data_IF_157491235459
#
_entry.id   IF_157491235459
#
_cell.length_a   1.000
_cell.length_b   1.000
_cell.length_c   1.000
_cell.angle_alpha   90.00
_cell.angle_beta   90.00
_cell.angle_gamma   90.00
#
_symmetry.space_group_name_H-M   'P 1'
#
loop_
_entity.id
_entity.type
_entity.pdbx_description
1 polymer ?
#
# COMPACT_ATOMS: atom_id res chain seq x y z
N UNK A 1 -3.49 -12.67 -19.91
CA UNK A 1 -3.87 -11.38 -18.37
C UNK A 1 -5.00 -10.69 -18.52
N UNK A 2 -6.04 -10.57 -17.55
CA UNK A 2 -6.85 -9.60 -17.31
C UNK A 2 -6.77 -8.42 -17.07
N UNK A 3 -5.63 -8.35 -15.63
CA UNK A 3 -5.15 -7.12 -15.31
C UNK A 3 -6.13 -7.11 -13.82
N UNK A 4 -5.93 -5.69 -13.32
CA UNK A 4 -6.39 -5.33 -12.00
C UNK A 4 -8.02 -4.97 -12.05
N UNK A 5 -8.65 -4.13 -11.56
CA UNK A 5 -10.12 -3.57 -11.45
C UNK A 5 -10.15 -1.91 -12.29
N UNK A 6 -9.24 -1.49 -11.47
CA UNK A 6 -9.09 -0.25 -11.64
C UNK A 6 -7.47 0.47 -12.55
N UNK A 7 -7.54 1.19 -13.43
CA UNK A 7 -6.96 1.51 -14.74
C UNK A 7 -6.55 0.14 -15.53
N UNK A 8 -7.66 -0.03 -16.13
CA UNK A 8 -7.17 -2.22 -16.03
C UNK A 8 -6.20 -2.09 -17.98
N UNK A 9 -5.82 -2.75 -17.43
CA UNK A 9 -5.05 -3.31 -19.13
C UNK A 9 -5.31 -4.86 -19.25
N UNK A 10 -5.16 -5.38 -20.34
CA UNK A 10 -4.71 -6.70 -20.75
C UNK A 10 -3.83 -7.14 -21.61
N UNK A 11 -3.35 -8.16 -20.75
CA UNK A 11 -1.59 -8.62 -21.72
C UNK A 11 -1.69 -9.99 -22.01
N UNK A 12 -1.06 -10.66 -23.06
CA UNK A 12 -1.54 -11.62 -24.28
C UNK A 12 0.28 -11.57 -24.13
N UNK A 13 0.39 -13.42 -23.75
CA UNK A 13 1.98 -13.66 -24.54
C UNK A 13 1.82 -13.99 -25.87
N UNK A 14 3.17 -13.64 -27.00
CA UNK A 14 3.20 -13.76 -28.18
C UNK A 14 4.80 -14.39 -27.44
N UNK A 15 5.17 -15.49 -28.33
CA UNK A 15 6.46 -16.32 -27.97
C UNK A 15 7.72 -15.44 -27.12
N UNK A 16 7.05 -15.83 -25.74
CA UNK A 16 7.55 -14.91 -24.65
C UNK A 16 7.70 -13.97 -24.62
N UNK A 17 7.09 -12.81 -25.40
CA UNK A 17 6.75 -11.16 -25.32
C UNK A 17 5.69 -10.92 -24.90
N UNK A 18 5.44 -9.59 -23.65
CA UNK A 18 4.46 -9.15 -23.28
C UNK A 18 3.56 -8.73 -23.92
N UNK A 19 2.68 -8.61 -24.61
CA UNK A 19 2.03 -7.22 -25.45
C UNK A 19 0.99 -6.84 -24.68
N UNK A 20 0.89 -5.47 -23.88
CA UNK A 20 0.16 -4.56 -23.31
C UNK A 20 -1.05 -4.22 -24.23
N UNK A 21 -2.32 -3.75 -24.03
CA UNK A 21 -3.25 -3.82 -24.42
C UNK A 21 -3.08 -2.03 -24.22
N UNK A 22 -4.22 -1.33 -25.01
CA UNK A 22 -4.45 0.18 -24.49
C UNK A 22 -5.26 0.21 -23.16
N UNK A 23 -4.95 1.38 -22.86
CA UNK A 23 -5.88 1.80 -21.25
C UNK A 23 -7.54 1.16 -21.65
N UNK A 24 -8.24 0.60 -20.77
CA UNK A 24 -9.24 -0.06 -20.25
C UNK A 24 -10.22 1.01 -19.36
N UNK A 25 -9.59 1.17 -18.34
CA UNK A 25 -10.39 1.87 -17.37
C UNK A 25 -10.53 1.20 -15.96
N UNK A 26 -11.80 1.77 -15.30
CA UNK A 26 -12.39 0.24 -14.52
C UNK A 26 -13.66 -0.25 -14.88
N UNK A 27 -12.83 -1.84 -14.88
CA UNK A 27 -13.90 -2.68 -15.52
C UNK A 27 -14.82 -2.98 -14.79
N UNK A 28 -14.93 -1.90 -13.63
CA UNK A 28 -16.42 -1.89 -12.89
C UNK A 28 -17.93 -1.59 -13.39
N UNK A 29 -17.30 -0.69 -14.02
CA UNK A 29 -18.11 0.16 -15.42
C UNK A 29 -18.63 -1.00 -16.27
N UNK A 30 -19.49 -1.15 -16.21
CA UNK A 30 -20.37 -1.92 -17.96
C UNK A 30 -19.42 -1.55 -18.70
N UNK A 31 -19.35 -0.17 -19.12
CA UNK A 31 -18.64 0.26 -20.69
C UNK A 31 -17.46 0.37 -20.85
N UNK A 32 -16.51 0.08 -19.33
CA UNK A 32 -15.02 -0.19 -19.79
C UNK A 32 -14.97 -1.73 -19.99
N UNK A 33 -15.63 -2.88 -19.03
CA UNK A 33 -16.12 -3.87 -19.05
C UNK A 33 -16.17 -4.62 -20.77
N UNK A 34 -17.16 -4.06 -21.33
CA UNK A 34 -17.27 -4.35 -22.92
C UNK A 34 -16.11 -3.59 -23.47
N UNK A 35 -15.25 -2.74 -23.35
CA UNK A 35 -13.91 -2.35 -24.24
C UNK A 35 -12.90 -3.49 -23.66
N UNK A 36 -12.68 -3.66 -22.41
CA UNK A 36 -12.11 -4.99 -21.75
C UNK A 36 -12.46 -6.28 -22.66
N UNK A 37 -13.81 -6.65 -22.67
CA UNK A 37 -14.00 -7.91 -23.95
C UNK A 37 -13.47 -7.78 -25.57
N UNK A 38 -13.73 -6.53 -26.00
CA UNK A 38 -13.90 -6.50 -27.06
C UNK A 38 -12.27 -5.82 -27.49
N UNK A 39 -11.49 -5.99 -26.82
CA UNK A 39 -10.25 -5.36 -26.96
C UNK A 39 -9.43 -6.86 -27.02
N UNK A 40 -9.76 -7.71 -25.82
CA UNK A 40 -9.20 -8.89 -25.93
C UNK A 40 -9.64 -10.06 -26.66
N UNK A 41 -10.89 -10.18 -27.27
CA UNK A 41 -11.28 -10.82 -28.42
C UNK A 41 -10.41 -9.59 -29.67
N UNK A 42 -10.20 -8.74 -30.11
CA UNK A 42 -9.18 -8.33 -30.75
C UNK A 42 -8.14 -8.91 -30.92
N UNK A 43 -7.22 -8.51 -30.31
CA UNK A 43 -5.79 -9.06 -29.86
C UNK A 43 -5.75 -10.76 -30.05
N UNK A 44 -6.69 -11.52 -29.29
CA UNK A 44 -6.38 -12.88 -30.10
C UNK A 44 -6.94 -12.86 -31.53
N UNK A 45 -7.94 -12.19 -31.86
CA UNK A 45 -8.01 -12.39 -34.13
C UNK A 45 -6.96 -11.89 -34.04
N UNK A 46 -6.19 -10.62 -33.75
CA UNK A 46 -5.01 -9.86 -34.88
C UNK A 46 -4.12 -11.05 -34.74
N UNK A 47 -3.59 -11.43 -33.71
CA UNK A 47 -1.79 -12.18 -33.30
C UNK A 47 -2.66 -13.97 -33.72
N UNK A 48 -3.43 -14.06 -33.49
CA UNK A 48 -4.23 -15.75 -33.99
C UNK A 48 -3.74 -16.77 -32.75
N UNK A 49 -4.33 -15.71 -31.41
CA UNK A 49 -3.92 -15.88 -30.31
C UNK A 49 -4.59 -17.16 -29.14
N UNK A 50 -4.24 -18.06 -29.47
CA UNK A 50 -5.02 -19.58 -28.70
C UNK A 50 -4.56 -19.45 -26.94
N UNK A 51 -5.08 -18.89 -25.92
CA UNK A 51 -4.63 -18.85 -24.52
C UNK A 51 -4.62 -20.40 -24.32
N UNK A 52 -3.84 -20.78 -23.82
CA UNK A 52 -3.63 -21.97 -22.90
C UNK A 52 -3.81 -21.78 -21.19
N UNK A 53 -3.89 -20.60 -20.59
CA UNK A 53 -4.31 -19.88 -19.62
C UNK A 53 -4.63 -18.64 -19.75
N UNK A 54 -5.98 -18.35 -18.73
CA UNK A 54 -6.48 -16.91 -18.53
C UNK A 54 -5.93 -16.43 -16.48
N UNK A 55 -5.37 -15.62 -16.88
CA UNK A 55 -4.64 -15.29 -15.54
C UNK A 55 -5.66 -13.86 -14.97
N UNK A 56 -6.18 -13.81 -13.88
CA UNK A 56 -7.08 -12.11 -13.10
C UNK A 56 -6.02 -12.01 -11.45
N UNK A 57 -6.39 -11.09 -10.92
CA UNK A 57 -6.17 -10.69 -9.77
C UNK A 57 -7.09 -11.73 -8.91
N UNK A 58 -6.40 -11.74 -7.50
CA UNK A 58 -7.35 -13.05 -6.45
C UNK A 58 -8.95 -12.30 -5.92
N UNK A 59 -9.04 -11.00 -6.62
CA UNK A 59 -10.69 -10.53 -6.53
C UNK A 59 -11.71 -10.97 -7.41
N UNK A 60 -12.04 -12.50 -7.34
CA UNK A 60 -12.84 -13.37 -8.22
C UNK A 60 -13.80 -12.37 -8.17
N UNK A 61 -14.78 -11.45 -7.52
CA UNK A 61 -15.75 -11.21 -7.75
C UNK A 61 -15.63 -9.48 -9.09
N UNK A 62 -14.47 -9.61 -9.62
CA UNK A 62 -14.31 -8.77 -10.37
C UNK A 62 -15.17 -9.28 -11.69
N UNK A 63 -15.28 -8.08 -12.45
CA UNK A 63 -16.10 -8.55 -13.94
C UNK A 63 -15.05 -9.08 -14.44
N UNK A 64 -13.42 -8.53 -14.19
CA UNK A 64 -12.20 -9.07 -15.39
C UNK A 64 -12.06 -10.84 -14.96
N UNK A 65 -11.94 -10.99 -13.67
CA UNK A 65 -11.80 -11.80 -12.95
C UNK A 65 -13.09 -13.37 -13.49
N UNK A 66 -14.75 -12.85 -13.76
CA UNK A 66 -15.64 -13.35 -14.52
C UNK A 66 -15.49 -13.68 -15.71
N UNK A 67 -14.94 -12.37 -16.62
CA UNK A 67 -14.52 -13.21 -17.99
C UNK A 67 -13.30 -14.21 -17.83
N UNK A 68 -12.30 -13.48 -17.02
CA UNK A 68 -11.38 -14.90 -17.68
C UNK A 68 -11.73 -16.25 -17.22
N UNK A 69 -12.25 -16.44 -16.24
CA UNK A 69 -13.24 -18.07 -15.69
C UNK A 69 -13.66 -18.33 -17.05
N UNK A 70 -14.71 -17.87 -17.43
CA UNK A 70 -15.36 -18.10 -18.68
C UNK A 70 -14.54 -18.21 -19.41
N UNK A 71 -14.31 -17.49 -20.46
CA UNK A 71 -12.90 -17.67 -22.01
C UNK A 71 -11.98 -19.09 -21.06
N UNK A 72 -11.73 -19.31 -19.87
CA UNK A 72 -10.64 -20.39 -19.47
C UNK A 72 -11.27 -21.46 -19.45
N UNK A 73 -12.87 -21.80 -19.21
CA UNK A 73 -13.85 -22.69 -19.14
C UNK A 73 -14.40 -22.98 -20.83
N UNK A 74 -14.57 -22.11 -21.59
CA UNK A 74 -14.84 -22.26 -23.00
C UNK A 74 -13.86 -22.60 -23.62
N UNK A 75 -12.56 -22.24 -23.32
CA UNK A 75 -11.27 -22.71 -24.41
C UNK A 75 -10.79 -23.98 -23.85
N UNK A 76 -11.03 -24.56 -22.68
CA UNK A 76 -10.86 -25.90 -22.02
C UNK A 76 -8.72 -25.34 -21.54
N UNK A 77 -8.80 -24.03 -21.27
CA UNK A 77 -7.70 -23.32 -20.59
C UNK A 77 -7.85 -23.47 -19.04
N UNK A 78 -6.43 -23.06 -18.55
CA UNK A 78 -6.14 -23.08 -17.02
C UNK A 78 -6.67 -21.86 -16.91
N UNK A 79 -7.55 -21.99 -15.67
CA UNK A 79 -7.66 -20.31 -14.75
C UNK A 79 -6.82 -20.66 -13.75
N UNK A 80 -6.33 -18.96 -13.59
CA UNK A 80 -5.11 -18.99 -12.71
C UNK A 80 -5.67 -17.52 -12.16
N UNK A 81 -5.29 -17.73 -10.72
CA UNK A 81 -5.06 -16.19 -9.68
C UNK A 81 -3.91 -16.07 -9.56
N UNK A 82 -4.09 -15.14 -9.59
CA UNK A 82 -2.49 -14.22 -8.11
C UNK A 82 -3.13 -13.33 -7.16
N UNK A 83 -1.81 -13.11 -6.31
CA UNK A 83 -2.21 -11.48 -5.84
C UNK A 83 -1.86 -10.68 -6.26
N UNK A 84 -2.34 -9.54 -6.05
CA UNK A 84 -2.31 -7.86 -6.33
C UNK A 84 -0.86 -7.81 -6.49
N UNK A 85 -0.70 -7.63 -5.23
CA UNK A 85 0.97 -6.91 -5.11
C UNK A 85 1.84 -8.06 -5.41
N UNK A 86 2.03 -9.02 -5.58
CA UNK A 86 2.77 -10.18 -6.14
C UNK A 86 3.04 -9.89 -7.49
N UNK A 87 1.86 -9.87 -8.21
CA UNK A 87 1.96 -8.91 -9.76
C UNK A 87 2.23 -7.90 -9.74
N UNK A 88 2.33 -7.08 -9.13
CA UNK A 88 3.11 -5.81 -8.97
C UNK A 88 4.23 -6.01 -9.71
N UNK A 89 5.13 -6.87 -8.11
CA UNK A 89 6.29 -7.13 -7.88
C UNK A 89 7.32 -7.74 -9.70
N UNK A 90 6.27 -8.76 -9.52
CA UNK A 90 6.20 -9.58 -11.10
C UNK A 90 6.52 -8.87 -12.63
N UNK A 91 5.52 -7.76 -12.42
CA UNK A 91 5.71 -6.34 -13.62
C UNK A 91 7.09 -5.67 -13.85
N UNK A 92 7.57 -5.81 -12.53
CA UNK A 92 9.26 -4.78 -12.51
C UNK A 92 10.09 -5.89 -12.92
N UNK A 93 9.85 -6.78 -12.50
CA UNK A 93 11.06 -8.26 -12.67
C UNK A 93 11.03 -8.96 -14.35
N UNK A 94 9.31 -8.68 -15.06
CA UNK A 94 9.23 -9.04 -16.12
C UNK A 94 10.15 -8.03 -17.00
N UNK A 95 9.91 -6.75 -17.12
CA UNK A 95 10.87 -5.78 -17.99
C UNK A 95 12.43 -5.87 -17.74
N UNK A 96 12.49 -6.06 -16.26
CA UNK A 96 14.48 -6.23 -16.22
C UNK A 96 14.87 -7.46 -16.10
N UNK A 97 13.96 -8.29 -16.61
CA UNK A 97 14.62 -10.01 -17.18
C UNK A 97 14.83 -10.57 -15.94
N UNK A 98 14.38 -9.97 -14.59
CA UNK A 98 14.79 -10.90 -13.46
C UNK A 98 13.37 -12.36 -13.03
N UNK A 99 14.23 -13.14 -12.72
CA UNK A 99 13.42 -14.95 -12.38
C UNK A 99 14.26 -15.22 -11.11
N UNK A 100 15.36 -14.59 -10.06
CA UNK A 100 16.12 -14.55 -8.92
C UNK A 100 14.99 -14.56 -8.43
N UNK A 101 15.48 -14.16 -6.41
CA UNK A 101 14.69 -13.47 -5.45
C UNK A 101 15.29 -12.63 -5.26
N UNK A 102 13.70 -11.25 -5.36
CA UNK A 102 13.93 -10.16 -4.96
C UNK A 102 12.94 -9.63 -3.83
N UNK A 103 13.10 -8.38 -3.26
CA UNK A 103 12.42 -7.84 -2.13
C UNK A 103 11.38 -7.11 -3.47
N UNK A 104 10.18 -7.44 -2.94
CA UNK A 104 9.57 -6.75 -3.87
C UNK A 104 8.11 -5.58 -2.95
N UNK A 105 8.41 -3.59 -3.04
CA UNK A 105 8.22 -3.19 -2.79
C UNK A 105 6.91 -2.89 -3.49
N UNK A 106 5.78 -2.98 -2.88
CA UNK A 106 4.33 -3.27 -3.27
C UNK A 106 3.42 -2.24 -2.66
N UNK A 107 3.73 -0.76 -3.00
CA UNK A 107 3.34 0.13 -2.14
C UNK A 107 1.96 0.39 -2.67
N UNK A 108 1.21 0.26 -2.68
CA UNK A 108 -0.62 1.33 -3.04
C UNK A 108 -1.53 1.48 -2.60
N UNK A 109 -3.30 1.88 -3.11
CA UNK A 109 -4.23 2.06 -2.16
C UNK A 109 -4.64 1.09 -1.73
N UNK A 110 -5.24 0.09 -2.71
CA UNK A 110 -6.07 -0.83 -2.32
C UNK A 110 -5.28 -2.48 -3.46
N UNK A 111 -5.08 -3.37 -2.28
CA UNK A 111 -5.30 -4.73 -2.97
C UNK A 111 -5.48 -6.01 -2.33
N UNK A 112 -6.23 -6.33 -2.74
CA UNK A 112 -6.73 -7.96 -1.94
C UNK A 112 -5.47 -8.99 -1.00
N UNK A 113 -5.63 -9.23 0.17
CA UNK A 113 -4.05 -9.31 0.52
C UNK A 113 -4.68 -11.32 0.62
N UNK A 114 -3.77 -12.17 0.86
CA UNK A 114 -4.43 -13.45 1.36
C UNK A 114 -4.75 -13.58 2.97
N UNK A 115 -4.77 -12.77 3.61
CA UNK A 115 -5.44 -12.68 4.61
C UNK A 115 -7.08 -12.21 4.73
N UNK A 116 -7.52 -11.90 3.73
CA UNK A 116 -8.86 -10.79 3.08
C UNK A 116 -8.53 -9.69 3.64
N UNK A 117 -7.46 -8.95 4.12
CA UNK A 117 -7.41 -7.93 4.27
C UNK A 117 -7.24 -6.46 2.78
N UNK A 118 -7.24 -5.50 3.51
CA UNK A 118 -6.71 -4.60 1.89
C UNK A 118 -5.13 -4.63 2.62
N UNK A 119 -4.23 -5.12 1.34
CA UNK A 119 -2.87 -4.11 1.66
C UNK A 119 -2.74 -3.30 0.28
N UNK A 120 -1.15 -2.81 0.44
CA UNK A 120 -1.06 -1.48 -0.21
C UNK A 120 0.33 -1.05 0.55
N UNK A 121 1.17 -1.38 1.78
CA UNK A 121 2.14 -1.23 2.35
C UNK A 121 3.29 -2.55 1.94
N UNK A 122 3.27 -3.46 1.37
CA UNK A 122 3.81 -4.69 1.72
C UNK A 122 4.95 -4.44 1.35
N UNK A 123 5.79 -5.69 2.07
CA UNK A 123 7.25 -5.79 1.24
C UNK A 123 6.98 -7.41 1.50
N UNK A 124 7.55 -7.99 0.08
CA UNK A 124 7.55 -9.46 -0.54
C UNK A 124 8.76 -9.62 -0.55
N UNK A 125 9.33 -11.00 -0.39
CA UNK A 125 9.81 -11.52 -0.58
C UNK A 125 9.82 -12.97 -1.94
N UNK A 126 10.13 -12.41 -2.99
CA UNK A 126 9.52 -13.32 -4.42
C UNK A 126 10.44 -13.20 -5.45
N UNK A 127 10.35 -14.74 -6.09
CA UNK A 127 10.85 -14.59 -7.42
C UNK A 127 9.49 -15.07 -8.21
N UNK A 128 9.84 -16.02 -9.52
CA UNK A 128 8.53 -15.73 -10.27
C UNK A 128 8.00 -17.26 -10.06
N UNK A 129 8.04 -18.36 -9.02
CA UNK A 129 7.69 -19.37 -8.19
C UNK A 129 6.38 -19.15 -7.34
N UNK A 130 7.12 -17.33 -6.28
CA UNK A 130 6.10 -17.48 -5.17
C UNK A 130 6.43 -16.16 -4.21
N UNK A 131 5.65 -16.43 -3.56
CA UNK A 131 6.33 -14.79 -2.57
C UNK A 131 5.81 -15.48 -1.22
N UNK A 132 7.00 -14.39 -0.51
CA UNK A 132 6.33 -14.81 1.24
C UNK A 132 6.00 -12.83 1.23
N UNK A 133 5.38 -12.67 1.99
CA UNK A 133 4.90 -11.34 3.25
C UNK A 133 5.88 -11.03 4.10
N UNK A 134 6.89 -10.82 4.02
CA UNK A 134 8.49 -10.42 4.85
C UNK A 134 8.25 -9.16 6.02
N UNK A 135 7.59 -8.12 5.03
CA UNK A 135 7.41 -6.82 6.31
C UNK A 135 5.77 -6.14 5.45
N UNK A 136 5.34 -5.05 6.15
CA UNK A 136 4.10 -4.72 5.85
C UNK A 136 3.88 -3.46 7.08
N UNK A 137 2.96 -1.80 6.77
CA UNK A 137 3.16 -1.39 7.58
C UNK A 137 1.48 -1.33 8.59
N UNK A 138 2.08 -1.28 10.04
CA UNK A 138 0.72 -1.54 10.86
C UNK A 138 -0.55 -1.78 10.92
N UNK A 139 -1.32 -2.44 10.91
CA UNK A 139 -2.84 -2.80 10.37
C UNK A 139 -3.54 -1.38 11.15
N UNK A 140 -4.69 -1.01 10.65
CA UNK A 140 -6.02 -0.43 11.45
C UNK A 140 -7.17 -0.82 10.64
N UNK A 141 -8.04 -0.61 11.36
CA UNK A 141 -9.56 -1.07 10.64
C UNK A 141 -10.07 -0.33 10.18
N UNK A 142 -10.87 0.01 9.31
CA UNK A 142 -11.47 0.96 8.55
C UNK A 142 -13.23 0.73 8.73
N UNK A 143 -14.03 1.08 8.98
CA UNK A 143 -15.62 0.92 8.80
C UNK A 143 -16.19 1.67 7.37
N UNK A 144 -16.43 0.87 6.59
CA UNK A 144 -17.37 1.31 5.46
C UNK A 144 -16.22 1.91 4.64
N UNK A 145 -15.28 0.74 4.17
CA UNK A 145 -13.94 1.08 3.28
C UNK A 145 -14.16 2.00 1.95
N UNK A 146 -15.39 1.69 1.32
CA UNK A 146 -15.50 2.54 -0.13
C UNK A 146 -16.27 3.91 -0.09
N UNK A 147 -16.83 3.71 0.99
CA UNK A 147 -17.17 5.33 1.76
C UNK A 147 -16.07 5.92 2.44
N UNK A 148 -14.97 5.33 2.93
CA UNK A 148 -14.23 6.15 3.62
C UNK A 148 -12.97 6.48 2.65
N UNK A 149 -12.15 5.90 1.66
CA UNK A 149 -11.43 6.22 0.54
C UNK A 149 -12.21 7.40 -0.52
N UNK A 150 -13.33 7.94 -0.15
CA UNK A 150 -14.01 8.84 -0.38
C UNK A 150 -13.75 9.98 0.63
N UNK A 151 -13.94 10.10 2.14
CA UNK A 151 -14.08 10.83 2.64
C UNK A 151 -12.73 10.27 3.56
N UNK A 152 -11.15 10.99 3.88
CA UNK A 152 -10.47 10.33 4.23
C UNK A 152 -10.12 10.89 5.54
N UNK A 153 -11.33 11.84 5.92
CA UNK A 153 -11.19 12.20 7.63
C UNK A 153 -11.79 10.73 8.18
N UNK A 154 -12.46 10.01 7.24
CA UNK A 154 -13.20 8.76 8.08
C UNK A 154 -11.62 7.55 8.36
N UNK A 155 -10.83 7.62 6.99
CA UNK A 155 -9.46 7.23 7.52
C UNK A 155 -8.62 7.61 8.79
N UNK A 156 -8.61 9.07 8.91
CA UNK A 156 -7.82 9.55 10.32
C UNK A 156 -8.57 8.99 11.37
N UNK A 157 -10.29 9.14 11.43
CA UNK A 157 -10.67 8.84 12.25
C UNK A 157 -10.52 7.18 12.50
N UNK A 158 -10.88 6.79 12.01
CA UNK A 158 -10.21 5.06 11.92
C UNK A 158 -9.33 4.67 12.71
N UNK A 159 -8.21 5.60 12.16
CA UNK A 159 -6.88 5.39 12.77
C UNK A 159 -6.46 5.67 14.11
N UNK A 160 -7.03 6.87 14.23
CA UNK A 160 -6.90 7.93 15.42
C UNK A 160 -7.35 6.47 16.69
N UNK A 161 -8.85 6.52 16.24
CA UNK A 161 -9.52 5.40 17.31
C UNK A 161 -8.65 4.30 17.20
N UNK A 162 -8.04 3.59 16.52
CA UNK A 162 -7.50 2.36 16.85
C UNK A 162 -6.27 2.57 17.81
N UNK A 163 -5.77 3.56 16.86
CA UNK A 163 -4.33 4.00 17.99
C UNK A 163 -4.38 4.72 19.39
N UNK A 164 -5.26 5.60 19.57
CA UNK A 164 -5.79 6.09 20.93
C UNK A 164 -6.21 5.17 21.96
N UNK A 165 -7.46 4.38 21.33
CA UNK A 165 -8.56 3.61 22.13
C UNK A 165 -8.10 1.96 22.00
N UNK A 166 -7.66 1.81 21.46
CA UNK A 166 -6.40 -0.01 21.80
C UNK A 166 -5.19 0.41 22.61
N UNK A 167 -4.67 1.17 22.91
CA UNK A 167 -3.82 1.39 23.76
C UNK A 167 -3.72 0.80 25.45
N UNK A 168 -5.05 0.42 25.64
CA UNK A 168 -5.65 0.09 26.86
C UNK A 168 -6.10 -1.58 26.42
N UNK A 169 -5.92 -2.26 25.22
CA UNK A 169 -6.53 -3.82 24.79
C UNK A 169 -5.56 -4.29 24.11
N UNK A 170 -4.41 -4.42 24.62
CA UNK A 170 -3.40 -5.66 24.41
C UNK A 170 -3.86 -6.92 24.90
N UNK A 171 -4.83 -7.71 23.75
CA UNK A 171 -4.83 -8.83 24.31
C UNK A 171 -3.19 -9.74 24.61
N UNK A 172 -2.91 -9.99 25.77
CA UNK A 172 -1.74 -10.07 26.40
C UNK A 172 -2.83 -11.69 26.85
N UNK A 173 -2.17 -12.88 26.07
CA UNK A 173 -2.66 -14.03 26.42
C UNK A 173 -1.65 -14.58 26.99
N UNK A 174 -1.14 -14.39 28.28
CA UNK A 174 -0.79 -14.54 29.75
C UNK A 174 -1.37 -15.89 29.81
N UNK A 175 -1.53 -17.02 29.61
CA UNK A 175 -1.13 -18.34 30.37
C UNK A 175 -0.65 -18.48 31.11
N UNK A 176 -1.51 -18.40 32.44
CA UNK A 176 -1.43 -18.42 33.93
C UNK A 176 -0.42 -17.49 34.44
N UNK A 177 -1.66 -16.24 34.74
CA UNK A 177 -1.88 -15.96 35.90
C UNK A 177 -3.03 -14.49 35.70
N UNK A 178 -4.56 -14.91 36.82
CA UNK A 178 -5.31 -13.18 36.91
C UNK A 178 -4.48 -12.49 37.26
N UNK A 179 -4.20 -11.61 36.97
CA UNK A 179 -3.83 -9.77 37.49
C UNK A 179 -4.43 -8.90 36.58
N UNK A 180 -5.16 -8.53 36.91
CA UNK A 180 -6.30 -7.23 36.75
C UNK A 180 -5.11 -6.34 37.16
N UNK A 181 -4.43 -5.54 35.97
CA UNK A 181 -3.85 -4.15 36.09
C UNK A 181 -5.03 -3.69 35.60
N UNK A 182 -5.46 -2.94 36.24
CA UNK A 182 -6.22 -1.72 36.03
C UNK A 182 -5.41 -0.56 36.09
N UNK A 183 -4.26 -0.14 35.22
CA UNK A 183 -3.41 1.05 34.94
C UNK A 183 -4.69 2.01 33.66
N UNK A 184 -5.38 2.72 34.92
CA UNK A 184 -6.10 3.61 35.29
C UNK A 184 -5.02 4.80 34.79
N UNK A 185 -4.71 5.03 33.57
CA UNK A 185 -4.15 6.52 33.22
C UNK A 185 -5.59 6.96 33.42
N UNK A 186 -4.81 8.23 34.11
CA UNK A 186 -6.10 9.41 34.18
C UNK A 186 -6.79 10.27 33.10
N UNK A 187 -8.22 9.84 33.58
CA UNK A 187 -9.59 10.87 33.81
C UNK A 187 -9.84 11.44 32.10
N UNK A 188 -9.20 10.78 31.22
CA UNK A 188 -9.62 11.91 30.17
C UNK A 188 -10.30 10.61 29.22
N UNK A 189 -11.25 11.06 28.71
CA UNK A 189 -12.16 9.82 27.85
C UNK A 189 -11.61 10.29 26.41
N UNK A 190 -10.42 9.30 26.23
CA UNK A 190 -9.57 9.12 25.18
C UNK A 190 -10.32 9.28 23.66
N UNK A 191 -11.99 9.17 23.44
CA UNK A 191 -12.83 9.19 22.90
C UNK A 191 -13.34 10.39 22.91
N UNK A 192 -13.42 11.19 23.95
CA UNK A 192 -13.84 12.77 23.94
C UNK A 192 -12.42 13.57 23.24
N UNK A 193 -10.86 13.21 23.40
CA UNK A 193 -9.98 13.79 23.10
C UNK A 193 -9.34 13.64 21.43
N UNK A 194 -10.16 12.61 21.00
CA UNK A 194 -10.39 12.20 19.72
C UNK A 194 -11.32 13.59 18.76
N UNK A 195 -12.57 12.87 19.65
CA UNK A 195 -13.86 14.19 18.96
C UNK A 195 -13.57 15.54 19.27
N UNK A 196 -12.85 15.70 19.82
CA UNK A 196 -12.41 17.14 19.98
C UNK A 196 -11.74 17.50 18.98
N UNK A 197 -10.50 16.77 18.94
CA UNK A 197 -9.68 17.34 18.08
C UNK A 197 -11.03 17.18 16.43
N UNK A 198 -11.26 15.75 16.04
CA UNK A 198 -12.30 16.32 14.51
C UNK A 198 -13.29 17.19 14.62
N UNK A 199 -13.90 17.86 16.08
CA UNK A 199 -14.31 18.86 16.05
C UNK A 199 -13.93 20.12 16.13
N UNK A 200 -12.69 19.86 16.42
CA UNK A 200 -11.61 21.68 15.90
C UNK A 200 -11.42 21.96 14.89
N UNK A 201 -10.68 20.88 14.14
CA UNK A 201 -9.97 21.29 13.09
C UNK A 201 -10.59 20.60 11.39
N UNK A 202 -11.85 21.53 11.26
CA UNK A 202 -12.89 21.44 10.56
C UNK A 202 -12.76 20.04 9.35
N UNK A 203 -12.82 18.84 10.20
CA UNK A 203 -12.93 17.41 9.65
C UNK A 203 -14.28 17.78 9.08
N UNK A 204 -14.59 17.45 8.16
CA UNK A 204 -16.30 17.22 7.32
C UNK A 204 -16.89 15.82 7.89
N UNK A 205 -16.94 15.93 9.33
CA UNK A 205 -18.08 14.76 9.78
C UNK A 205 -19.04 15.24 10.68
N UNK A 206 -20.19 15.03 10.77
CA UNK A 206 -21.03 14.92 11.71
C UNK A 206 -21.12 13.87 12.97
N UNK A 207 -20.84 15.09 14.50
CA UNK A 207 -20.69 14.18 15.25
C UNK A 207 -22.17 12.47 15.61
N UNK A 208 -23.23 12.13 14.57
CA UNK A 208 -23.57 10.76 14.55
C UNK A 208 -22.31 10.25 13.33
N UNK A 209 -22.21 10.71 12.67
CA UNK A 209 -20.99 10.41 11.50
C UNK A 209 -19.94 9.50 12.36
N UNK A 210 -19.50 10.08 13.28
CA UNK A 210 -17.76 9.80 14.16
C UNK A 210 -18.75 8.69 14.67
N UNK A 211 -19.75 8.87 15.93
CA UNK A 211 -20.48 7.63 16.76
C UNK A 211 -20.37 6.57 15.85
N UNK A 212 -21.41 6.16 14.86
CA UNK A 212 -21.37 5.57 14.45
C UNK A 212 -20.23 4.34 14.10
N UNK A 213 -19.20 5.51 13.17
CA UNK A 213 -17.78 4.88 12.93
C UNK A 213 -16.94 4.46 14.39
N UNK A 214 -17.13 4.91 15.46
CA UNK A 214 -16.23 4.52 16.69
C UNK A 214 -16.93 3.08 17.12
N UNK A 215 -18.57 2.88 17.30
CA UNK A 215 -19.07 2.04 17.35
C UNK A 215 -18.54 0.25 16.29
N UNK A 216 -19.00 1.02 15.16
CA UNK A 216 -18.49 0.12 13.83
C UNK A 216 -17.73 -0.66 14.08
N UNK A 217 -16.23 0.00 14.22
CA UNK A 217 -14.63 -0.28 14.49
C UNK A 217 -14.50 -1.01 15.30
N UNK A 218 -15.17 -0.62 16.96
CA UNK A 218 -15.31 -1.51 18.34
C UNK A 218 -15.83 -2.70 17.90
N UNK A 219 -16.79 -3.01 17.10
CA UNK A 219 -17.97 -3.93 16.92
C UNK A 219 -17.64 -4.52 16.18
N UNK A 220 -16.45 -4.23 15.37
CA UNK A 220 -16.03 -4.98 14.17
C UNK A 220 -16.94 -5.25 12.82
N UNK A 221 -18.00 -4.49 13.09
CA UNK A 221 -19.19 -4.54 11.84
C UNK A 221 -19.32 -3.45 10.71
N UNK A 222 -18.87 -3.99 9.51
CA UNK A 222 -18.43 -3.47 8.04
C UNK A 222 -17.19 -3.08 8.44
N UNK A 223 -15.87 -3.46 8.85
CA UNK A 223 -14.98 -3.16 8.64
C UNK A 223 -13.88 -3.92 7.72
N UNK A 224 -12.77 -3.64 7.37
CA UNK A 224 -11.79 -4.19 6.96
C UNK A 224 -10.37 -3.81 7.80
N UNK A 225 -9.70 -4.45 7.73
CA UNK A 225 -8.15 -4.36 8.27
C UNK A 225 -7.65 -3.88 7.40
N UNK A 226 -6.74 -2.82 7.28
CA UNK A 226 -5.79 -2.38 5.74
C UNK A 226 -4.22 -1.95 6.65
N UNK A 227 -3.75 -2.45 5.69
CA UNK A 227 -1.98 -2.15 5.69
C UNK A 227 -1.95 -1.21 4.94
N UNK A 228 -2.71 -0.28 4.01
CA UNK A 228 -2.30 0.23 2.93
C UNK A 228 -1.21 1.34 3.37
N UNK A 229 -0.30 1.42 2.06
CA UNK A 229 -0.19 3.24 2.57
C UNK A 229 -0.59 3.98 1.95
N UNK A 230 -0.99 4.25 1.03
CA UNK A 230 -2.01 4.68 0.52
C UNK A 230 -3.38 5.87 1.31
N UNK A 231 -3.58 4.74 1.74
CA UNK A 231 -4.80 5.13 3.17
C UNK A 231 -3.82 5.76 4.38
N UNK A 232 -2.92 5.45 4.44
CA UNK A 232 -1.91 5.71 5.81
C UNK A 232 -1.59 7.03 5.35
N UNK A 233 -1.10 8.01 3.97
CA UNK A 233 -1.04 8.97 3.44
C UNK A 233 -2.13 10.01 3.37
N UNK A 234 -3.61 9.31 2.98
CA UNK A 234 -5.00 9.96 3.27
C UNK A 234 -5.22 10.38 4.52
N UNK A 235 -4.66 9.45 5.70
CA UNK A 235 -5.22 9.44 7.00
C UNK A 235 -3.92 10.86 7.56
N UNK A 236 -3.19 10.72 7.37
CA UNK A 236 -2.28 11.84 7.34
C UNK A 236 -2.47 13.57 6.50
N UNK A 237 -2.82 13.06 5.30
CA UNK A 237 -3.13 14.44 4.63
C UNK A 237 -4.86 14.80 5.40
N UNK A 238 -5.53 14.34 5.75
CA UNK A 238 -6.35 14.59 6.71
C UNK A 238 -6.75 15.33 8.02
N UNK A 239 -5.19 14.73 8.67
CA UNK A 239 -4.96 15.88 9.84
C UNK A 239 -4.17 16.64 9.68
N UNK A 240 -3.56 17.07 8.40
CA UNK A 240 -3.10 18.01 8.23
C UNK A 240 -3.82 19.49 7.74
N UNK A 241 -4.81 18.75 7.44
CA UNK A 241 -5.76 19.69 6.72
C UNK A 241 -6.59 19.88 5.41
N UNK A 242 -6.91 18.48 4.95
CA UNK A 242 -7.17 17.89 3.98
C UNK A 242 -8.47 17.71 3.78
N UNK A 243 -9.99 18.57 3.96
CA UNK A 243 -10.74 18.43 4.72
C UNK A 243 -12.13 18.40 3.57
N UNK A 244 -12.04 17.81 2.65
CA UNK A 244 -13.39 17.58 1.89
C UNK A 244 -13.57 16.00 0.66
N UNK A 245 -14.27 15.96 0.49
CA UNK A 245 -14.23 14.71 -0.20
C UNK A 245 -13.21 14.99 -1.11
N UNK A 246 -12.88 13.31 -1.72
CA UNK A 246 -11.59 13.05 -2.46
C UNK A 246 -12.64 13.35 -3.86
N UNK A 247 -12.04 13.73 -4.74
CA UNK A 247 -12.22 13.80 -6.57
C UNK A 247 -12.46 12.84 -7.38
N UNK A 248 -11.08 12.27 -7.15
CA UNK A 248 -10.26 11.36 -7.69
C UNK A 248 -9.44 10.50 -6.86
N UNK A 249 -8.94 9.62 -7.56
CA UNK A 249 -8.23 8.51 -6.76
C UNK A 249 -6.99 9.02 -6.42
N UNK A 250 -6.06 9.05 -4.97
CA UNK A 250 -4.88 9.50 -4.51
C UNK A 250 -4.79 11.10 -4.30
N UNK A 251 -6.17 11.90 -4.56
CA UNK A 251 -5.92 13.23 -4.44
C UNK A 251 -5.13 13.52 -3.01
N UNK A 252 -5.81 13.02 -1.97
CA UNK A 252 -5.70 13.69 -0.49
C UNK A 252 -3.69 13.62 -0.14
N UNK A 253 -3.94 12.07 -0.69
CA UNK A 253 -1.96 12.05 -0.67
C UNK A 253 -1.15 12.67 -2.06
N UNK A 254 -1.37 13.31 -3.32
CA UNK A 254 -1.25 13.74 -3.89
C UNK A 254 -1.17 15.28 -3.24
N UNK A 255 -2.50 15.56 -2.49
CA UNK A 255 -2.49 17.18 -1.94
C UNK A 255 -0.82 17.35 -1.09
N UNK A 256 -1.05 15.99 -0.05
CA UNK A 256 -0.19 16.18 1.09
C UNK A 256 1.67 15.98 0.02
N UNK A 257 1.98 15.80 -0.53
CA UNK A 257 3.02 15.82 -1.38
C UNK A 257 3.16 17.27 -1.86
N UNK A 258 2.01 17.87 -1.94
CA UNK A 258 2.37 19.22 -2.41
C UNK A 258 2.16 20.29 -1.62
N UNK A 259 2.31 19.91 -0.23
CA UNK A 259 2.34 20.64 1.04
C UNK A 259 3.39 20.75 1.08
N UNK A 260 4.49 20.00 0.97
CA UNK A 260 6.30 19.88 1.22
C UNK A 260 7.07 21.70 0.70
N UNK A 261 7.25 22.47 1.41
CA UNK A 261 7.77 23.45 0.78
C UNK A 261 8.89 23.24 0.00
N UNK A 262 9.10 24.05 -0.86
CA UNK A 262 10.24 23.29 -1.90
C UNK A 262 11.78 23.64 -1.59
N UNK A 263 11.72 24.68 -0.91
CA UNK A 263 13.33 24.89 0.04
C UNK A 263 13.67 23.38 1.07
N UNK A 264 12.65 22.36 1.33
CA UNK A 264 12.57 21.38 2.07
C UNK A 264 12.48 19.80 1.12
N UNK A 265 12.16 19.95 0.05
CA UNK A 265 12.01 18.87 -0.87
C UNK A 265 13.81 18.20 -1.18
N UNK A 266 14.48 19.38 -1.68
CA UNK A 266 15.81 18.43 -1.73
C UNK A 266 16.02 17.83 0.14
N UNK A 267 15.82 18.55 1.02
CA UNK A 267 16.09 17.80 2.38
C UNK A 267 15.31 16.44 2.12
N UNK A 268 14.12 16.15 1.41
CA UNK A 268 13.85 15.19 1.96
C UNK A 268 14.25 14.05 0.82
N UNK A 269 15.50 14.68 -0.11
CA UNK A 269 15.62 13.55 -1.62
C UNK A 269 17.11 13.02 -1.11
N UNK A 270 17.85 14.44 -0.36
CA UNK A 270 19.52 13.88 0.21
C UNK A 270 19.67 13.19 0.94
N UNK A 271 18.45 12.95 1.75
CA UNK A 271 18.77 11.77 3.00
C UNK A 271 19.07 12.30 4.16
N UNK A 272 19.92 13.31 3.95
CA UNK A 272 21.28 13.51 5.24
C UNK A 272 20.77 14.77 6.11
N UNK A 273 20.42 15.02 7.57
CA UNK A 273 19.88 16.08 8.17
C UNK A 273 20.60 16.22 9.71
N UNK A 274 21.55 17.18 10.04
CA UNK A 274 22.06 17.11 11.69
C UNK A 274 21.28 16.97 12.72
N UNK A 275 19.81 16.80 12.60
CA UNK A 275 18.70 17.00 13.53
C UNK A 275 17.86 16.23 13.13
N UNK A 276 17.32 14.67 13.21
CA UNK A 276 16.83 13.79 12.52
C UNK A 276 15.39 13.62 13.62
N UNK A 277 16.12 14.27 14.92
CA UNK A 277 14.64 13.78 15.84
C UNK A 277 14.00 15.12 16.02
N UNK A 278 14.05 16.58 15.02
CA UNK A 278 13.10 17.40 14.97
C UNK A 278 12.66 17.48 13.90
N UNK A 279 12.72 16.47 12.86
CA UNK A 279 12.52 16.43 11.63
C UNK A 279 11.73 15.52 10.66
N UNK A 280 11.57 14.12 11.71
CA UNK A 280 11.21 12.78 11.32
C UNK A 280 10.74 12.67 12.69
N UNK A 281 9.16 12.41 12.01
CA UNK A 281 8.12 11.60 13.14
C UNK A 281 8.29 10.16 13.11
N UNK A 282 8.62 10.09 14.73
CA UNK A 282 8.83 8.60 15.36
C UNK A 282 7.99 7.11 14.85
N UNK A 283 9.03 6.06 14.73
CA UNK A 283 8.39 5.01 14.09
C UNK A 283 9.20 3.91 15.29
N UNK A 284 8.71 2.74 14.84
CA UNK A 284 8.78 1.43 15.70
C UNK A 284 8.83 0.35 14.70
N UNK A 285 9.71 -0.53 14.59
CA UNK A 285 9.75 -1.92 13.45
C UNK A 285 9.61 -3.17 14.40
N UNK A 286 8.93 -3.72 14.74
CA UNK A 286 8.40 -4.70 15.80
C UNK A 286 8.51 -5.93 14.58
N UNK A 287 8.58 -7.25 14.80
CA UNK A 287 8.34 -8.42 14.27
C UNK A 287 6.95 -9.10 14.61
N UNK A 288 6.12 -9.56 13.97
CA UNK A 288 4.95 -10.38 14.06
C UNK A 288 4.86 -11.33 12.99
N UNK A 289 4.49 -12.66 13.43
CA UNK A 289 4.19 -13.74 12.57
C UNK A 289 5.48 -13.96 11.34
N UNK A 290 6.49 -13.81 11.87
CA UNK A 290 7.28 -13.86 11.28
C UNK A 290 7.60 -12.52 9.78
N UNK A 291 6.82 -11.51 9.57
CA UNK A 291 7.55 -10.41 9.15
C UNK A 291 7.88 -9.50 9.53
N UNK A 292 8.22 -8.02 9.25
CA UNK A 292 7.97 -6.37 9.88
C UNK A 292 7.37 -6.13 9.88
N UNK A 293 6.77 -5.43 10.99
CA UNK A 293 5.59 -4.60 11.00
C UNK A 293 6.26 -2.85 11.48
N UNK A 294 6.06 -2.02 10.69
CA UNK A 294 6.23 -0.57 10.61
C UNK A 294 5.24 0.00 11.36
N UNK A 295 5.53 0.31 12.91
CA UNK A 295 4.57 1.02 13.74
C UNK A 295 3.97 2.41 13.54
N UNK A 296 3.09 2.56 13.05
CA UNK A 296 3.12 4.08 12.42
C UNK A 296 2.04 4.85 13.06
N UNK A 297 1.31 4.30 14.73
CA UNK A 297 0.79 4.83 15.41
C UNK A 297 1.66 6.56 16.06
N UNK A 298 2.95 6.22 16.15
CA UNK A 298 3.15 7.67 17.06
C UNK A 298 3.82 8.63 15.96
N UNK A 299 3.54 7.95 14.50
CA UNK A 299 3.44 9.09 13.57
C UNK A 299 2.20 9.91 13.61
N UNK A 300 1.30 8.91 13.75
CA UNK A 300 0.35 9.78 13.52
C UNK A 300 -0.45 10.93 14.92
N UNK A 301 0.11 10.23 16.24
CA UNK A 301 0.33 11.24 17.02
C UNK A 301 0.42 11.89 16.84
N UNK A 302 2.13 12.43 16.71
CA UNK A 302 2.63 13.68 16.68
C UNK A 302 2.13 13.98 15.64
N UNK A 303 1.82 13.95 14.22
CA UNK A 303 1.13 14.92 12.83
C UNK A 303 -0.42 15.45 14.00
N UNK A 304 -1.34 14.50 14.50
CA UNK A 304 -2.39 15.43 15.06
C UNK A 304 -1.60 16.15 16.36
N UNK A 305 -0.60 16.35 17.07
CA UNK A 305 -0.09 17.03 18.15
C UNK A 305 0.66 18.32 17.56
N UNK A 306 1.56 18.06 16.31
CA UNK A 306 1.80 18.84 15.11
C UNK A 306 0.38 20.14 15.10
N UNK A 307 -0.49 19.65 14.69
CA UNK A 307 -1.49 20.10 14.41
C UNK A 307 -2.28 20.83 15.30
N UNK A 308 -2.65 20.41 16.68
CA UNK A 308 -2.94 21.16 17.47
C UNK A 308 -1.87 22.70 18.16
N UNK A 309 -0.82 22.33 17.77
CA UNK A 309 0.04 23.15 17.87
C UNK A 309 -0.05 24.28 16.85
N UNK A 310 -0.48 24.22 15.89
CA UNK A 310 -0.67 25.02 14.73
C UNK A 310 0.13 25.06 13.51
N UNK A 311 1.19 24.14 13.47
CA UNK A 311 2.18 23.68 12.73
C UNK A 311 1.71 23.21 11.54
N UNK A 312 2.04 24.04 10.66
CA UNK A 312 1.61 24.47 9.52
C UNK A 312 1.52 22.44 8.37
N UNK A 313 0.62 22.58 7.16
CA UNK A 313 0.43 21.31 6.93
C UNK A 313 1.95 21.42 6.15
N UNK A 314 2.62 21.72 5.71
CA UNK A 314 4.16 21.33 4.68
C UNK A 314 4.99 20.76 5.59
N UNK A 315 4.81 21.54 7.06
CA UNK A 315 6.11 20.53 8.05
C UNK A 315 5.19 19.17 8.24
N UNK A 316 4.05 19.28 8.67
CA UNK A 316 3.71 18.14 8.93
C UNK A 316 4.18 16.90 7.77
N UNK A 317 3.76 17.05 6.54
CA UNK A 317 3.97 16.64 5.35
C UNK A 317 5.39 16.38 5.03
N UNK A 318 6.16 17.08 5.31
CA UNK A 318 7.70 16.88 5.78
C UNK A 318 8.46 15.64 7.15
N UNK A 319 7.51 16.28 7.74
CA UNK A 319 8.19 15.15 8.29
C UNK A 319 7.53 13.58 8.30
N UNK A 320 6.60 13.69 8.38
CA UNK A 320 6.28 12.45 7.47
C UNK A 320 6.72 11.81 6.49
N UNK A 321 7.00 12.52 5.44
CA UNK A 321 7.45 11.66 4.45
C UNK A 321 8.61 11.18 4.90
N UNK A 322 9.55 12.21 5.24
CA UNK A 322 10.87 11.19 6.08
C UNK A 322 10.71 10.25 6.73
N UNK A 323 9.71 10.40 7.40
CA UNK A 323 9.54 8.99 8.35
C UNK A 323 9.31 7.77 7.81
N UNK A 324 8.07 7.78 6.81
CA UNK A 324 7.71 6.46 5.97
C UNK A 324 9.56 6.14 4.91
N UNK A 325 10.13 7.03 4.51
CA UNK A 325 11.21 6.78 3.44
C UNK A 325 12.42 5.90 4.60
N UNK A 326 12.77 6.48 5.94
CA UNK A 326 13.69 5.65 6.41
C UNK A 326 12.65 4.44 7.53
N UNK A 327 11.74 4.13 7.60
CA UNK A 327 11.03 3.59 8.21
C UNK A 327 11.18 2.25 7.10
N UNK A 328 10.92 2.63 5.94
CA UNK A 328 10.74 1.69 4.79
C UNK A 328 12.38 0.95 4.28
N UNK A 329 13.31 2.04 4.57
CA UNK A 329 14.60 2.10 4.39
C UNK A 329 15.38 0.45 5.35
N UNK A 330 15.00 1.05 6.80
CA UNK A 330 15.46 0.03 7.81
C UNK A 330 15.02 -1.40 7.74
N UNK A 331 13.33 -1.00 7.01
CA UNK A 331 12.83 -2.38 7.07
C UNK A 331 13.45 -3.44 5.88
N UNK A 332 13.98 -2.88 4.53
CA UNK A 332 14.51 -3.38 3.39
C UNK A 332 15.44 -4.08 4.00
N UNK A 333 16.46 -3.01 4.89
CA UNK A 333 17.62 -3.37 5.50
C UNK A 333 17.80 -4.85 5.97
N UNK A 334 16.64 -5.01 7.67
CA UNK A 334 16.48 -6.30 8.07
C UNK A 334 15.37 -7.39 7.15
N UNK A 335 14.62 -6.92 6.34
CA UNK A 335 14.83 -7.83 5.23
C UNK A 335 15.77 -8.44 4.41
N UNK A 336 16.75 -7.77 3.71
CA UNK A 336 17.65 -7.89 3.17
C UNK A 336 18.84 -8.88 4.23
N UNK A 337 19.00 -8.58 5.74
CA UNK A 337 19.52 -8.97 6.26
C UNK A 337 19.24 -10.74 6.20
N UNK A 338 17.98 -10.96 6.41
CA UNK A 338 17.43 -12.36 7.11
C UNK A 338 17.37 -13.38 6.16
N UNK A 339 16.71 -12.41 4.66
CA UNK A 339 16.98 -13.42 3.51
C UNK A 339 18.00 -13.44 2.64
N UNK A 340 19.36 -12.40 3.22
CA UNK A 340 20.40 -12.40 1.69
C UNK A 340 19.91 -11.94 0.16
N UNK A 341 19.35 -10.99 0.29
CA UNK A 341 18.58 -10.29 -0.83
C UNK A 341 18.95 -8.93 -1.16
N UNK A 342 19.97 -8.66 -2.02
CA UNK A 342 19.96 -6.89 -2.17
C UNK A 342 19.42 -6.19 -3.47
N UNK A 343 18.73 -6.95 -4.17
CA UNK A 343 17.80 -6.81 -5.10
C UNK A 343 16.26 -6.31 -4.49
N UNK A 344 16.24 -5.01 -5.25
CA UNK A 344 14.63 -4.37 -4.79
C UNK A 344 14.10 -4.04 -5.89
N UNK A 345 12.65 -4.57 -6.21
CA UNK A 345 11.84 -3.80 -7.39
C UNK A 345 10.76 -2.94 -6.43
N UNK A 346 10.47 -2.24 -6.99
CA UNK A 346 9.75 -0.81 -6.44
C UNK A 346 8.54 -0.80 -7.53
N UNK A 347 7.31 -0.91 -7.18
CA UNK A 347 6.08 -1.14 -7.80
C UNK A 347 4.80 -0.43 -6.79
N UNK A 348 4.02 -0.18 -7.55
CA UNK A 348 2.24 0.20 -6.98
C UNK A 348 2.28 1.91 -7.31
N UNK A 349 1.10 2.37 -7.38
CA UNK A 349 0.67 3.41 -7.65
C UNK A 349 1.03 4.85 -6.33
N UNK A 350 1.62 4.02 -4.99
CA UNK A 350 2.72 5.10 -3.97
C UNK A 350 3.46 5.97 -4.43
N UNK A 351 4.28 5.23 -5.52
CA UNK A 351 5.71 5.53 -5.94
C UNK A 351 5.59 6.62 -7.24
N UNK A 352 4.34 6.68 -7.30
CA UNK A 352 4.28 8.32 -8.44
C UNK A 352 4.37 9.54 -7.37
N UNK A 353 4.23 9.11 -6.00
CA UNK A 353 5.03 10.58 -5.32
C UNK A 353 6.35 10.61 -5.54
N UNK A 354 6.86 11.94 -6.21
CA UNK A 354 8.17 12.13 -6.39
C UNK A 354 9.32 12.21 -4.99
N UNK A 355 8.77 12.42 -3.72
CA UNK A 355 9.58 12.92 -3.13
C UNK A 355 9.89 11.91 -2.40
N UNK A 356 9.07 10.69 -2.09
CA UNK A 356 8.96 9.39 -1.35
C UNK A 356 9.97 8.69 -2.21
N UNK A 357 9.80 8.32 -3.60
CA UNK A 357 10.27 7.84 -5.07
C UNK A 357 12.00 7.95 -4.57
N UNK A 358 11.65 9.85 -5.01
CA UNK A 358 13.59 9.97 -5.10
C UNK A 358 13.98 10.27 -3.99
N UNK A 359 13.99 10.44 -2.87
CA UNK A 359 14.46 10.10 -0.99
C UNK A 359 14.51 8.31 -0.92
N UNK A 360 13.48 8.01 -1.16
CA UNK A 360 14.26 6.32 -1.29
C UNK A 360 15.06 5.36 -1.92
N UNK A 361 15.17 5.89 -3.33
CA UNK A 361 16.19 5.55 -4.46
C UNK A 361 17.83 6.48 -3.66
N UNK A 362 17.91 7.21 -3.23
CA UNK A 362 18.96 8.19 -2.63
C UNK A 362 19.23 7.21 -1.30
N UNK A 363 18.34 6.54 -0.57
CA UNK A 363 18.73 6.29 0.74
C UNK A 363 19.07 4.40 0.51
N UNK A 364 18.29 4.22 -0.27
CA UNK A 364 18.64 2.29 -0.60
C UNK A 364 19.73 2.67 -1.66
N UNK A 365 20.27 3.41 -2.39
CA UNK A 365 21.65 3.42 -3.05
C UNK A 365 22.99 3.86 -2.15
N UNK A 366 22.59 4.28 -1.08
CA UNK A 366 23.85 4.46 0.07
C UNK A 366 23.80 3.93 0.74
N UNK A 367 25.26 3.23 0.78
CA UNK A 367 25.89 1.94 1.63
C UNK A 367 25.56 2.75 3.24
N UNK A 368 25.26 1.43 4.15
CA UNK A 368 24.44 0.96 5.28
C UNK A 368 25.73 -0.02 6.30
N UNK A 369 25.95 0.73 7.37
CA UNK A 369 26.61 -0.17 8.74
C UNK A 369 25.60 -0.67 9.21
N UNK A 370 24.79 -1.63 9.94
CA UNK A 370 23.79 -1.99 10.95
C UNK A 370 24.35 -3.35 11.29
N UNK A 371 24.63 -2.80 12.94
CA UNK A 371 25.41 -3.92 13.57
C UNK A 371 26.62 -4.62 13.51
N UNK A 372 27.73 -3.63 12.90
CA UNK A 372 28.89 -3.76 12.65
C UNK A 372 29.30 -4.09 11.35
N UNK A 373 28.63 -4.80 10.20
CA UNK A 373 28.64 -5.64 9.27
C UNK A 373 28.57 -4.16 8.14
N UNK A 374 29.34 -3.99 7.44
CA UNK A 374 29.16 -3.05 5.98
C UNK A 374 28.54 -3.92 5.00
N UNK A 375 27.54 -3.54 4.50
CA UNK A 375 26.75 -3.69 3.67
C UNK A 375 26.66 -2.58 2.34
N UNK A 376 26.83 -3.53 0.90
CA UNK A 376 26.68 -2.43 0.03
C UNK A 376 25.59 -1.65 -0.65
N UNK A 377 25.06 -0.99 -1.44
CA UNK A 377 24.32 -0.56 -1.82
C UNK A 377 23.08 -1.34 -2.49
N UNK A 378 21.53 -0.85 -2.72
CA UNK A 378 20.79 -2.26 -3.09
C UNK A 378 20.96 -2.26 -4.49
N UNK A 379 20.79 -2.83 -5.21
CA UNK A 379 20.71 -3.22 -6.59
C UNK A 379 19.39 -2.44 -7.24
N UNK A 380 18.88 -1.68 -7.63
CA UNK A 380 16.99 -1.14 -7.38
C UNK A 380 16.73 -0.76 -8.96
N UNK A 381 15.63 -1.38 -8.84
CA UNK A 381 14.91 -1.67 -10.16
C UNK A 381 13.51 -1.47 -9.92
N UNK A 382 13.43 -0.46 -11.16
CA UNK A 382 12.17 0.32 -11.74
C UNK A 382 11.06 -0.07 -12.51
N UNK A 383 10.00 0.01 -12.79
CA UNK A 383 9.49 0.26 -14.23
C UNK A 383 9.81 1.11 -15.08
N UNK A 384 10.03 0.73 -16.05
CA UNK A 384 10.23 1.79 -17.24
C UNK A 384 9.09 1.54 -18.29
N UNK A 385 8.70 0.94 -18.68
CA UNK A 385 7.80 1.09 -19.69
C UNK A 385 6.76 0.31 -19.33
N UNK A 386 6.56 -0.73 -18.56
CA UNK A 386 5.27 -0.69 -17.62
C UNK A 386 5.45 0.86 -16.39
N UNK A 387 3.83 0.30 -16.14
CA UNK A 387 3.32 1.76 -15.24
C UNK A 387 3.89 1.32 -14.13
N UNK A 388 3.92 2.09 -12.44
CA UNK A 388 4.02 1.71 -11.41
C UNK A 388 2.71 1.01 -11.10
N UNK A 389 1.57 1.55 -11.28
CA UNK A 389 0.04 1.41 -11.02
C UNK A 389 -0.43 0.25 -11.49
N UNK A 390 -1.95 0.25 -11.26
CA UNK A 390 -2.29 -1.33 -11.88
C UNK A 390 -2.76 -1.65 -13.06
N UNK A 391 -2.36 -0.61 -13.83
CA UNK A 391 -2.13 -0.93 -15.62
C UNK A 391 -0.71 -1.69 -15.90
N UNK A 392 0.17 -2.30 -15.00
CA UNK A 392 1.30 -3.01 -15.36
C UNK A 392 0.47 -4.47 -14.66
N UNK A 393 -0.60 -4.60 -14.21
CA UNK A 393 -0.61 -6.04 -12.98
C UNK A 393 -0.60 -7.12 -14.26
N UNK A 394 -1.59 -6.41 -15.33
CA UNK A 394 -1.46 -7.56 -16.46
C UNK A 394 -0.45 -7.90 -16.95
N UNK A 395 0.62 -7.19 -16.90
CA UNK A 395 2.06 -7.41 -17.44
C UNK A 395 2.61 -8.78 -15.89
N UNK A 396 2.68 -8.42 -15.05
CA UNK A 396 3.30 -9.48 -14.04
C UNK A 396 2.55 -10.42 -14.36
N UNK A 397 0.92 -10.39 -14.41
CA UNK A 397 0.47 -11.97 -14.25
C UNK A 397 0.73 -12.90 -15.49
N UNK A 398 0.53 -12.25 -16.60
CA UNK A 398 0.90 -12.87 -17.81
C UNK A 398 2.60 -13.25 -17.53
N UNK A 399 4.01 -12.47 -16.82
CA UNK A 399 4.91 -12.73 -16.49
C UNK A 399 4.82 -14.53 -16.15
N UNK A 400 3.99 -14.16 -14.65
CA UNK A 400 3.78 -15.38 -13.61
C UNK A 400 3.42 -17.12 -14.60
N UNK A 401 2.15 -16.53 -15.34
CA UNK A 401 2.18 -17.92 -16.22
C UNK A 401 2.58 -18.16 -17.43
N UNK A 402 4.04 -17.39 -17.38
CA UNK A 402 5.32 -17.80 -18.46
C UNK A 402 6.30 -18.48 -18.24
N UNK A 403 6.47 -18.25 -16.87
CA UNK A 403 7.40 -18.52 -15.99
C UNK A 403 6.83 -20.08 -15.62
N UNK A 404 5.89 -20.07 -14.89
CA UNK A 404 5.34 -21.11 -14.43
C UNK A 404 5.34 -22.83 -15.38
N UNK A 405 5.31 -22.66 -16.70
CA UNK A 405 5.33 -23.23 -17.69
C UNK A 405 7.04 -23.53 -18.63
N UNK A 406 7.89 -22.51 -17.80
CA UNK A 406 8.87 -22.65 -18.87
C UNK A 406 9.93 -23.54 -17.24
#
# INVERSE_FOLDING_TARGET
>A
AVGAILKNTVSFNLDKRILISQYIGDTDNLENFDLLVSTAGRFRELYNLKPDAFVCDNHHGSNAAGYASDEAFREGAEFISIGHHYAHALSVMAENGLDGPVIGLSFDGTGLGDDNGVWGGEFLVCDTAGYKRAGHFEPFKVSNYDGAVKNVSKLALCAAHEFYGGAGKEEREDKENKVIVKDSVEGKNIDEEIMRFFDEFDLPLTGAEKNIILKAVDGGVNTVKTTSLGRIFDAIAAVAGFNRPVSFEGEAAIWLEMQVPPADKDKIIDGLYEDESKSVYPYKISEREGAFVIEWREMLKCAMADRKAGVSAGRISFKFHRGVIKAVRETALKISERFNIDEICLSGGVFYNRLLLSGLLKLLGAKSSQAGKKRGPFKIYLPQRVSFGDSAISAGQCYYAIKRKS
#
